data_IF_838781111426
#
_entry.id   IF_838781111426
#
_cell.length_a   1.000
_cell.length_b   1.000
_cell.length_c   1.000
_cell.angle_alpha   90.00
_cell.angle_beta   90.00
_cell.angle_gamma   90.00
#
_symmetry.space_group_name_H-M   'P 1'
#
loop_
_entity.id
_entity.type
_entity.pdbx_description
1 polymer ?
#
# COMPACT_ATOMS: atom_id res chain seq x y z
N UNK A 1 -11.77 -46.11 11.45
CA UNK A 1 -11.00 -45.95 10.56
C UNK A 1 -10.59 -44.44 11.59
N UNK A 2 -8.77 -45.05 11.91
CA UNK A 2 -8.46 -44.19 12.51
C UNK A 2 -7.73 -43.20 11.19
N UNK A 3 -8.18 -42.15 11.67
CA UNK A 3 -7.55 -40.73 10.59
C UNK A 3 -5.99 -40.95 10.63
N UNK A 4 -4.76 -40.86 9.60
CA UNK A 4 -3.73 -40.67 9.61
C UNK A 4 -3.02 -39.35 10.14
N UNK A 5 -1.94 -40.01 10.91
CA UNK A 5 -1.40 -38.44 11.28
C UNK A 5 -1.47 -37.35 10.67
N UNK A 6 -1.16 -37.46 9.61
CA UNK A 6 -0.94 -35.58 8.95
C UNK A 6 -2.56 -35.43 8.80
N UNK A 7 -3.54 -36.38 8.42
CA UNK A 7 -4.91 -35.69 8.44
C UNK A 7 -5.00 -34.95 10.25
N UNK A 8 -5.05 -35.08 10.99
CA UNK A 8 -5.14 -34.51 12.16
C UNK A 8 -4.12 -33.61 12.63
N UNK A 9 -3.25 -33.37 11.82
CA UNK A 9 -2.13 -32.01 11.83
C UNK A 9 -2.68 -31.07 10.61
N UNK A 10 -3.39 -31.59 9.98
CA UNK A 10 -4.21 -30.68 8.56
C UNK A 10 -4.81 -30.23 9.44
N UNK A 11 -5.70 -31.11 9.98
CA UNK A 11 -6.98 -30.31 10.46
C UNK A 11 -6.78 -29.30 11.73
N UNK A 12 -5.66 -29.53 12.81
CA UNK A 12 -5.65 -28.57 13.43
C UNK A 12 -4.94 -27.36 13.44
N UNK A 13 -3.51 -27.34 12.15
CA UNK A 13 -3.33 -25.94 11.64
C UNK A 13 -4.92 -25.07 10.95
N UNK A 14 -5.56 -26.16 10.46
CA UNK A 14 -6.75 -25.11 9.95
C UNK A 14 -7.42 -24.36 11.27
N UNK A 15 -7.77 -25.73 12.15
CA UNK A 15 -8.10 -24.45 13.52
C UNK A 15 -7.77 -23.95 14.02
N UNK A 16 -6.33 -23.72 13.83
CA UNK A 16 -5.75 -22.08 14.66
C UNK A 16 -5.54 -20.84 13.87
N UNK A 17 -5.80 -21.49 12.39
CA UNK A 17 -5.78 -20.08 11.24
C UNK A 17 -6.91 -19.46 11.57
N UNK A 18 -8.20 -19.99 11.33
CA UNK A 18 -9.86 -19.68 11.46
C UNK A 18 -9.83 -19.27 13.07
N UNK A 19 -9.27 -19.78 13.93
CA UNK A 19 -9.04 -19.20 15.28
C UNK A 19 -8.65 -17.97 15.61
N UNK A 20 -7.36 -17.94 14.66
CA UNK A 20 -6.64 -16.65 14.79
C UNK A 20 -7.47 -15.30 14.09
N UNK A 21 -7.99 -15.85 12.71
CA UNK A 21 -8.64 -15.03 12.06
C UNK A 21 -9.86 -14.47 12.39
N UNK A 22 -11.16 -15.31 13.43
CA UNK A 22 -11.91 -14.91 13.87
C UNK A 22 -11.43 -13.81 15.12
N UNK A 23 -10.28 -13.92 15.76
CA UNK A 23 -10.12 -13.36 16.78
C UNK A 23 -9.94 -12.02 16.32
N UNK A 24 -9.06 -11.67 15.40
CA UNK A 24 -8.40 -10.97 14.59
C UNK A 24 -9.18 -9.93 13.80
N UNK A 25 -10.56 -10.28 13.76
CA UNK A 25 -11.40 -9.87 12.90
C UNK A 25 -12.26 -9.05 13.89
N UNK A 26 -12.67 -9.72 14.82
CA UNK A 26 -13.17 -9.05 16.14
C UNK A 26 -12.35 -7.71 16.89
N UNK A 27 -11.36 -8.13 16.76
CA UNK A 27 -10.46 -6.74 17.27
C UNK A 27 -10.63 -5.41 16.44
N UNK A 28 -10.22 -5.58 14.88
CA UNK A 28 -10.39 -4.84 14.10
C UNK A 28 -12.00 -4.00 14.13
N UNK A 29 -12.76 -4.81 14.16
CA UNK A 29 -14.18 -4.42 14.71
C UNK A 29 -14.54 -3.21 15.43
N UNK A 30 -14.11 -3.81 16.78
CA UNK A 30 -13.79 -2.94 17.81
C UNK A 30 -12.88 -1.30 17.86
N UNK A 31 -11.72 -1.75 17.08
CA UNK A 31 -10.81 -0.20 16.65
C UNK A 31 -11.54 0.88 17.07
N UNK A 32 -11.41 2.21 17.55
CA UNK A 32 -11.97 3.55 16.98
C UNK A 32 -10.99 4.52 17.11
N UNK A 33 -10.04 3.92 17.18
CA UNK A 33 -8.74 4.61 16.79
C UNK A 33 -7.46 4.39 15.53
N UNK A 34 -6.39 5.14 15.07
CA UNK A 34 -5.63 4.98 14.09
C UNK A 34 -4.59 4.23 15.18
N UNK A 35 -4.41 4.42 15.95
CA UNK A 35 -3.31 3.84 17.07
C UNK A 35 -3.40 2.32 17.63
N UNK A 36 -4.94 2.46 17.89
CA UNK A 36 -5.28 0.83 17.83
C UNK A 36 -4.56 0.00 16.51
N UNK A 37 -5.52 0.61 15.13
CA UNK A 37 -4.60 0.12 14.28
C UNK A 37 -3.25 -0.59 14.12
N UNK A 38 -2.52 0.26 14.24
CA UNK A 38 -0.80 0.52 14.25
C UNK A 38 -0.34 -0.77 15.42
N UNK A 39 -1.00 -0.38 16.57
CA UNK A 39 -0.67 -1.42 18.08
C UNK A 39 -1.04 -2.76 17.61
N UNK A 40 -2.10 -2.62 16.96
CA UNK A 40 -2.41 -4.30 16.89
C UNK A 40 -1.67 -4.88 15.59
N UNK A 41 -1.32 -4.07 14.75
CA UNK A 41 -0.19 -4.68 13.57
C UNK A 41 1.03 -4.70 14.31
N UNK A 42 1.65 -4.23 15.16
CA UNK A 42 2.96 -4.25 15.58
C UNK A 42 2.89 -5.93 16.75
N UNK A 43 1.63 -5.95 17.34
CA UNK A 43 1.49 -7.53 17.84
C UNK A 43 1.27 -8.53 16.91
N UNK A 44 0.75 -8.42 15.91
CA UNK A 44 0.53 -9.29 14.73
C UNK A 44 2.05 -9.68 14.42
N UNK A 45 2.51 -8.41 14.32
CA UNK A 45 4.00 -8.46 13.21
C UNK A 45 4.76 -9.17 14.46
N UNK A 46 5.29 -9.13 15.70
CA UNK A 46 5.64 -9.79 16.70
C UNK A 46 5.06 -11.61 16.40
N UNK A 47 3.83 -11.85 16.74
CA UNK A 47 2.86 -12.91 17.05
C UNK A 47 4.03 -13.74 15.43
N UNK A 48 4.04 -13.12 14.40
CA UNK A 48 4.45 -13.57 12.91
C UNK A 48 6.19 -13.95 12.99
N UNK A 49 6.64 -13.72 13.78
CA UNK A 49 8.13 -13.56 14.69
C UNK A 49 8.64 -13.21 13.37
N UNK A 50 8.39 -11.05 13.11
CA UNK A 50 8.88 -10.34 12.02
C UNK A 50 9.05 -8.99 13.19
N UNK A 51 10.34 -8.35 13.14
CA UNK A 51 10.57 -7.23 13.82
C UNK A 51 10.14 -5.96 13.84
N UNK A 52 9.63 -5.49 12.32
CA UNK A 52 9.46 -4.54 11.62
C UNK A 52 8.21 -4.46 10.85
N UNK A 53 7.28 -3.54 11.09
CA UNK A 53 6.50 -3.50 9.87
C UNK A 53 6.38 -2.34 9.64
N UNK A 54 5.88 -1.92 8.25
CA UNK A 54 5.54 -0.57 7.54
C UNK A 54 4.13 -0.64 6.67
N UNK A 55 3.23 -0.10 7.34
CA UNK A 55 1.67 0.39 6.69
C UNK A 55 1.83 1.43 5.66
N UNK A 56 1.61 0.98 4.25
CA UNK A 56 1.73 1.89 3.20
C UNK A 56 0.87 2.21 2.20
N UNK A 57 0.40 3.53 1.83
CA UNK A 57 -0.55 4.04 1.28
C UNK A 57 -0.11 4.84 -0.06
N UNK A 58 -0.19 4.38 -1.61
CA UNK A 58 -0.04 5.32 -2.59
C UNK A 58 -0.79 5.37 -3.48
N UNK A 59 -0.82 6.99 -3.55
CA UNK A 59 -2.32 7.86 -3.87
C UNK A 59 -2.03 7.59 -5.44
N UNK A 60 -2.83 7.58 -6.37
CA UNK A 60 -2.88 7.43 -7.76
C UNK A 60 -2.63 9.05 -8.20
N UNK A 61 -2.55 9.89 -7.14
CA UNK A 61 -2.53 11.48 -7.28
C UNK A 61 -1.69 12.10 -6.77
N UNK A 62 -0.89 13.14 -7.23
CA UNK A 62 -0.76 13.92 -8.78
C UNK A 62 -0.07 12.65 -9.26
N UNK A 63 0.17 11.87 -10.70
CA UNK A 63 0.58 10.57 -11.37
C UNK A 63 1.44 10.93 -11.55
N UNK A 64 1.98 12.56 -11.42
CA UNK A 64 3.69 12.90 -12.06
C UNK A 64 4.75 12.38 -10.45
N UNK A 65 3.59 12.64 -9.12
CA UNK A 65 4.73 12.36 -7.96
C UNK A 65 3.29 12.02 -6.72
N UNK A 66 3.55 10.79 -7.27
CA UNK A 66 2.43 9.94 -6.37
C UNK A 66 2.83 10.55 -4.84
N UNK A 67 1.69 11.01 -3.94
CA UNK A 67 1.59 11.32 -2.64
C UNK A 67 1.85 9.69 -2.12
N UNK A 68 3.39 9.40 -1.06
CA UNK A 68 2.94 7.83 -0.24
C UNK A 68 2.72 8.39 1.24
N UNK A 69 1.84 8.07 1.73
CA UNK A 69 1.63 7.94 3.23
C UNK A 69 1.94 6.87 4.11
N UNK A 70 2.66 6.59 4.93
CA UNK A 70 3.31 5.40 5.44
C UNK A 70 3.42 5.86 7.20
N UNK A 71 3.17 4.08 7.64
CA UNK A 71 3.13 4.55 9.34
C UNK A 71 4.25 3.36 9.45
N UNK A 72 5.56 3.17 10.37
CA UNK A 72 6.31 1.88 10.10
C UNK A 72 6.93 1.98 11.81
N UNK A 73 7.81 1.07 11.67
CA UNK A 73 8.09 0.84 13.05
C UNK A 73 9.87 0.21 12.77
N UNK A 74 10.54 0.78 11.37
CA UNK A 74 11.56 0.57 11.18
C UNK A 74 12.40 1.42 12.00
N UNK A 75 13.42 0.87 12.12
CA UNK A 75 14.97 2.14 12.89
C UNK A 75 14.64 3.61 12.05
N UNK A 76 14.66 4.55 12.84
CA UNK A 76 15.10 5.96 12.19
C UNK A 76 16.12 6.06 11.50
N UNK A 77 17.71 5.37 12.14
CA UNK A 77 18.69 5.75 11.52
C UNK A 77 18.27 4.63 9.97
N UNK A 78 17.59 3.86 9.82
CA UNK A 78 17.46 3.25 8.08
C UNK A 78 16.03 4.31 7.75
N UNK A 79 15.04 4.59 7.92
CA UNK A 79 14.17 5.63 7.30
C UNK A 79 14.63 7.14 7.10
N UNK A 80 16.30 7.87 7.36
CA UNK A 80 16.84 8.69 7.44
C UNK A 80 18.06 7.77 6.36
N UNK A 81 18.88 7.04 6.47
CA UNK A 81 19.38 6.21 5.15
C UNK A 81 18.57 6.44 4.18
N UNK A 82 17.71 5.54 3.98
CA UNK A 82 16.67 5.45 2.88
C UNK A 82 16.54 6.88 1.96
N UNK A 83 15.90 7.90 2.69
CA UNK A 83 15.48 8.84 2.23
C UNK A 83 16.72 10.14 1.60
N UNK A 84 17.93 10.27 2.22
CA UNK A 84 18.84 10.22 1.84
C UNK A 84 19.44 10.06 0.52
N UNK A 85 19.47 8.67 0.59
CA UNK A 85 19.92 8.28 -0.83
C UNK A 85 18.99 8.64 -1.90
N UNK A 86 17.95 8.50 -1.76
CA UNK A 86 16.80 8.79 -2.98
C UNK A 86 16.22 7.27 -3.07
N UNK A 87 16.25 6.63 -2.27
CA UNK A 87 15.90 4.46 -2.17
C UNK A 87 14.87 4.48 -3.42
N UNK A 88 13.61 5.40 -2.95
CA UNK A 88 12.21 5.63 -2.85
C UNK A 88 12.21 5.16 -4.51
N UNK A 89 13.45 5.72 -5.50
CA UNK A 89 13.69 5.54 -6.90
C UNK A 89 14.13 4.35 -7.45
N UNK A 90 14.45 3.35 -6.57
CA UNK A 90 15.18 2.32 -7.05
C UNK A 90 14.50 1.19 -6.58
N UNK A 91 13.68 1.27 -5.64
CA UNK A 91 13.11 -0.02 -4.88
C UNK A 91 12.05 -0.58 -5.18
N UNK A 92 12.39 -2.10 -5.80
CA UNK A 92 11.46 -3.01 -6.34
C UNK A 92 10.22 -2.84 -5.93
N UNK A 93 10.28 -3.03 -4.22
CA UNK A 93 8.71 -2.81 -3.37
C UNK A 93 7.46 -2.04 -4.29
N UNK A 94 8.11 -0.59 -4.58
CA UNK A 94 7.48 0.05 -5.00
C UNK A 94 7.21 0.27 -6.55
N UNK A 95 8.04 -0.54 -7.53
CA UNK A 95 7.55 -0.60 -8.67
C UNK A 95 6.21 -1.30 -8.87
N UNK A 96 5.77 -0.30 -10.30
CA UNK A 96 4.32 -1.07 -10.96
C UNK A 96 4.48 -2.84 -11.24
N UNK A 97 5.03 -2.59 -11.86
CA UNK A 97 5.14 -4.19 -12.49
C UNK A 97 5.03 -5.40 -11.05
N UNK A 98 5.47 -5.16 -10.08
CA UNK A 98 5.21 -6.23 -8.73
C UNK A 98 3.79 -5.64 -7.93
N UNK A 99 2.95 -4.74 -8.36
CA UNK A 99 2.12 -4.76 -7.90
C UNK A 99 0.59 -5.47 -7.85
N UNK A 100 0.97 -6.22 -9.04
CA UNK A 100 -0.33 -7.49 -9.49
C UNK A 100 -0.14 -8.96 -8.83
N UNK A 101 1.32 -8.81 -8.42
CA UNK A 101 1.76 -9.95 -7.67
C UNK A 101 1.08 -10.48 -6.24
N UNK A 102 0.44 -9.86 -5.84
CA UNK A 102 -0.28 -9.62 -4.37
C UNK A 102 0.78 -9.68 -3.41
N UNK A 103 1.57 -10.70 -3.82
CA UNK A 103 2.87 -10.63 -2.55
C UNK A 103 3.90 -10.52 -3.25
N UNK A 104 5.18 -10.39 -2.50
CA UNK A 104 6.37 -10.06 -2.71
C UNK A 104 7.40 -10.45 -1.61
N UNK A 105 8.19 -11.41 -2.00
CA UNK A 105 9.43 -11.82 -0.93
C UNK A 105 10.82 -11.33 -1.02
N UNK A 106 11.41 -10.84 -0.12
CA UNK A 106 12.55 -10.12 0.07
C UNK A 106 13.46 -10.79 -0.37
N UNK A 107 14.15 -11.10 -0.95
CA UNK A 107 15.32 -11.88 -1.32
C UNK A 107 16.42 -11.14 -2.42
N UNK A 108 17.62 -11.76 -2.69
CA UNK A 108 18.71 -11.55 -3.61
C UNK A 108 18.25 -11.14 -5.10
N UNK A 109 16.92 -11.92 -5.37
CA UNK A 109 16.31 -12.03 -6.80
C UNK A 109 16.11 -10.57 -6.89
N UNK A 110 14.79 -10.41 -5.97
CA UNK A 110 14.45 -9.35 -5.83
C UNK A 110 14.95 -7.86 -6.08
N UNK A 111 15.83 -7.65 -5.49
CA UNK A 111 16.89 -6.67 -5.25
C UNK A 111 18.03 -6.98 -6.03
N UNK A 112 18.24 -8.21 -7.06
CA UNK A 112 19.38 -7.35 -7.91
C UNK A 112 19.59 -6.61 -8.62
N UNK A 113 18.81 -5.61 -9.08
CA UNK A 113 18.63 -4.59 -9.92
C UNK A 113 19.09 -2.89 -8.75
N UNK A 114 18.57 -3.33 -7.65
CA UNK A 114 18.86 -2.44 -6.53
C UNK A 114 19.80 -2.86 -5.68
N UNK A 115 21.15 -3.38 -5.56
CA UNK A 115 21.78 -3.92 -4.55
C UNK A 115 22.29 -3.10 -3.69
N UNK A 116 22.27 -1.32 -3.79
CA UNK A 116 23.11 -0.58 -2.68
C UNK A 116 21.64 -0.53 -1.83
N UNK A 117 20.51 -0.39 -2.39
CA UNK A 117 19.36 -0.42 -1.49
C UNK A 117 19.59 -1.90 0.00
N UNK A 118 19.56 -3.06 -0.92
CA UNK A 118 19.46 -4.07 -0.91
C UNK A 118 20.83 -4.45 0.86
N UNK A 119 21.64 -4.06 0.29
CA UNK A 119 23.05 -4.08 1.17
C UNK A 119 22.96 -3.16 2.61
N UNK A 120 22.59 -2.01 2.19
CA UNK A 120 22.05 -0.85 3.59
C UNK A 120 20.87 -1.64 4.05
N UNK A 121 19.58 -1.71 3.23
CA UNK A 121 18.70 -2.31 4.23
C UNK A 121 19.30 -3.47 5.26
N UNK A 122 19.75 -4.80 4.90
CA UNK A 122 20.70 -5.75 5.35
C UNK A 122 21.17 -4.73 6.57
N UNK A 123 21.91 -4.12 6.22
CA UNK A 123 23.28 -3.55 7.36
C UNK A 123 22.71 -2.13 8.38
N UNK A 124 21.09 -1.96 8.15
CA UNK A 124 20.15 -1.54 9.32
C UNK A 124 19.16 -2.89 10.03
N UNK A 125 19.36 -4.17 9.77
CA UNK A 125 18.72 -5.07 10.35
C UNK A 125 17.31 -5.85 9.56
N UNK A 126 17.16 -4.87 7.79
CA UNK A 126 15.94 -5.46 7.22
C UNK A 126 16.43 -6.96 6.41
N UNK A 127 16.65 -7.79 7.18
CA UNK A 127 17.66 -9.22 6.52
C UNK A 127 16.74 -9.82 5.44
N UNK A 128 15.25 -9.69 5.68
CA UNK A 128 14.42 -10.88 5.17
C UNK A 128 13.29 -10.32 4.94
N UNK A 129 12.24 -9.97 4.41
CA UNK A 129 10.90 -9.28 3.97
C UNK A 129 9.80 -10.07 3.30
N UNK A 130 8.76 -9.53 3.50
CA UNK A 130 7.49 -9.69 2.72
C UNK A 130 6.50 -8.51 2.61
N UNK A 131 6.12 -8.38 1.39
CA UNK A 131 5.27 -7.03 1.38
C UNK A 131 3.99 -7.81 0.52
N UNK A 132 2.86 -7.35 1.21
CA UNK A 132 1.49 -7.67 0.81
C UNK A 132 0.59 -6.57 0.09
N UNK A 133 0.75 -6.59 -1.05
CA UNK A 133 -0.58 -5.53 -1.50
C UNK A 133 -1.88 -5.78 -1.64
N UNK A 134 -2.45 -4.18 -1.55
CA UNK A 134 -4.07 -4.70 -1.94
C UNK A 134 -4.33 -3.02 -2.47
N UNK A 135 -5.17 -3.18 -3.62
CA UNK A 135 -5.80 -2.16 -4.67
C UNK A 135 -7.09 -1.64 -3.80
N UNK A 136 -6.59 -0.47 -3.13
CA UNK A 136 -8.12 -0.05 -3.02
C UNK A 136 -9.25 0.74 -3.97
N UNK A 137 -10.53 0.52 -3.48
CA UNK A 137 -11.22 1.08 -4.32
C UNK A 137 -11.30 2.32 -4.68
N UNK A 138 -10.62 3.01 -4.24
CA UNK A 138 -10.29 4.88 -4.69
C UNK A 138 -9.18 4.50 -5.43
N UNK A 139 -8.65 3.48 -6.26
CA UNK A 139 -7.16 3.01 -6.89
C UNK A 139 -5.70 3.22 -6.22
N UNK A 140 -6.18 3.63 -4.98
CA UNK A 140 -4.70 3.90 -4.03
C UNK A 140 -4.07 2.69 -3.82
N UNK A 141 -3.04 2.67 -4.05
CA UNK A 141 -2.36 1.14 -3.29
C UNK A 141 -1.92 1.13 -2.26
N UNK A 142 -2.82 0.21 -0.97
CA UNK A 142 -2.12 0.10 -0.21
C UNK A 142 -0.98 -1.00 0.07
N UNK A 143 -0.28 -1.32 1.46
CA UNK A 143 0.59 -2.30 1.16
C UNK A 143 1.29 -2.47 2.30
N UNK A 144 1.24 -3.59 3.06
CA UNK A 144 2.22 -3.97 4.33
C UNK A 144 3.15 -4.69 3.96
N UNK A 145 4.14 -4.33 4.40
CA UNK A 145 5.89 -4.96 4.68
C UNK A 145 5.76 -5.24 6.23
N UNK A 146 6.27 -6.71 6.00
CA UNK A 146 7.19 -7.02 7.30
C UNK A 146 8.33 -7.17 7.27
N UNK A 147 9.46 -7.19 8.40
CA UNK A 147 11.21 -7.51 7.98
C UNK A 147 11.52 -8.07 9.06
N UNK A 148 12.84 -8.45 9.12
CA UNK A 148 13.55 -9.15 10.14
C UNK A 148 14.66 -8.96 10.38
N UNK A 149 15.59 -9.13 11.47
CA UNK A 149 16.83 -9.20 11.55
C UNK A 149 17.42 -10.05 10.92
N UNK A 150 16.67 -11.26 11.89
CA UNK A 150 16.68 -12.93 11.16
C UNK A 150 17.23 -13.35 9.86
N UNK A 151 17.99 -13.61 9.48
CA UNK A 151 18.45 -14.43 7.97
C UNK A 151 17.33 -15.65 8.08
N UNK A 152 17.27 -16.65 8.98
CA UNK A 152 16.14 -17.82 9.10
C UNK A 152 14.89 -17.56 8.41
N UNK A 153 14.37 -18.62 7.64
CA UNK A 153 12.67 -18.52 8.00
C UNK A 153 12.38 -18.73 9.52
N UNK A 154 11.32 -17.97 9.02
CA UNK A 154 9.82 -18.34 10.19
C UNK A 154 9.45 -19.35 10.25
N UNK A 155 8.75 -19.90 10.95
CA UNK A 155 8.06 -20.94 11.68
C UNK A 155 6.82 -21.81 10.24
N UNK A 156 6.12 -20.14 10.31
CA UNK A 156 4.90 -20.15 9.60
C UNK A 156 5.05 -20.71 8.03
N UNK A 157 4.34 -21.30 7.62
CA UNK A 157 4.22 -21.91 6.63
C UNK A 157 3.98 -20.77 5.31
N UNK A 158 4.66 -20.59 4.13
CA UNK A 158 4.50 -19.51 3.16
C UNK A 158 3.38 -18.93 2.85
N UNK A 159 2.31 -20.14 2.56
CA UNK A 159 0.82 -19.93 2.25
C UNK A 159 -0.18 -19.04 3.10
N UNK A 160 -0.03 -19.54 4.54
CA UNK A 160 -0.85 -19.19 5.82
C UNK A 160 -0.25 -18.04 6.19
N UNK A 161 1.17 -17.42 5.53
CA UNK A 161 1.88 -16.35 5.85
C UNK A 161 1.42 -15.06 4.88
N UNK A 162 1.21 -15.37 3.90
CA UNK A 162 0.60 -14.93 2.66
C UNK A 162 -1.30 -14.30 3.37
N UNK A 163 -1.80 -15.21 3.16
CA UNK A 163 -3.68 -14.98 3.93
C UNK A 163 -3.31 -14.48 4.93
N UNK A 164 -2.80 -14.60 6.04
CA UNK A 164 -2.68 -14.00 7.57
C UNK A 164 -2.31 -11.94 6.82
N UNK A 165 -1.28 -12.21 6.29
CA UNK A 165 -0.93 -10.55 5.19
C UNK A 165 -1.81 -10.00 4.66
N UNK A 166 -2.55 -10.52 3.99
CA UNK A 166 -4.14 -10.06 2.73
C UNK A 166 -5.10 -9.90 3.82
N UNK A 167 -5.02 -10.42 5.13
CA UNK A 167 -5.86 -9.85 5.83
C UNK A 167 -5.74 -8.60 6.62
N UNK A 168 -4.61 -9.10 7.20
CA UNK A 168 -4.21 -7.69 7.96
C UNK A 168 -4.08 -6.56 7.11
N UNK A 169 -3.86 -6.36 5.87
CA UNK A 169 -3.78 -5.09 5.14
C UNK A 169 -5.26 -4.70 4.79
N UNK A 170 -5.76 -5.75 4.93
CA UNK A 170 -7.49 -5.17 4.15
C UNK A 170 -7.96 -4.72 5.48
N UNK A 171 -8.02 -5.44 6.50
CA UNK A 171 -8.82 -4.76 7.67
C UNK A 171 -8.19 -3.53 8.20
N UNK A 172 -6.55 -3.52 8.43
CA UNK A 172 -6.22 -2.13 9.02
C UNK A 172 -6.43 -1.02 7.80
N UNK A 173 -6.99 -1.01 7.08
CA UNK A 173 -6.71 -0.01 5.58
C UNK A 173 -8.50 -0.29 5.61
N UNK A 174 -9.51 -1.25 5.82
CA UNK A 174 -10.71 -0.70 6.31
C UNK A 174 -10.85 -0.04 7.09
N UNK A 175 -10.12 -0.16 8.56
CA UNK A 175 -10.61 0.39 9.39
C UNK A 175 -10.48 2.18 9.47
N UNK A 176 -8.81 2.23 9.20
CA UNK A 176 -8.85 3.69 8.41
C UNK A 176 -9.26 4.64 7.66
N UNK A 177 -10.18 3.56 6.55
CA UNK A 177 -10.97 4.69 6.11
C UNK A 177 -12.07 4.48 6.68
N UNK A 178 -12.55 3.72 7.75
CA UNK A 178 -13.96 4.06 8.42
C UNK A 178 -14.12 4.96 9.30
N UNK A 179 -12.50 5.78 10.08
CA UNK A 179 -11.90 6.79 10.26
C UNK A 179 -11.67 7.42 9.75
N UNK A 180 -11.80 7.52 8.77
CA UNK A 180 -11.33 8.85 7.81
C UNK A 180 -10.03 9.30 7.93
N UNK A 181 -9.08 8.38 8.69
CA UNK A 181 -7.53 8.77 8.29
C UNK A 181 -7.00 9.45 7.20
N UNK A 182 -5.83 10.40 7.40
CA UNK A 182 -5.58 11.34 6.35
C UNK A 182 -5.09 9.83 5.21
N UNK A 183 -4.27 8.73 5.81
CA UNK A 183 -2.98 8.43 4.92
C UNK A 183 -4.29 7.53 3.78
N UNK A 184 -5.09 7.45 4.45
CA UNK A 184 -6.17 6.13 3.73
C UNK A 184 -7.47 7.37 2.50
N UNK A 185 -6.95 8.67 2.89
CA UNK A 185 -8.40 9.34 2.15
C UNK A 185 -7.43 10.63 0.98
N UNK A 186 -8.31 9.69 0.23
CA UNK A 186 -7.28 10.79 -1.36
C UNK A 186 -8.13 12.43 -1.19
N UNK A 187 -6.92 12.57 -1.42
CA UNK A 187 -7.61 14.58 -1.06
C UNK A 187 -8.13 15.08 -2.37
N UNK A 188 -10.00 15.21 -1.43
CA UNK A 188 -11.36 15.57 -2.58
C UNK A 188 -10.33 16.75 -3.39
N UNK A 189 -10.17 16.20 -4.89
CA UNK A 189 -10.09 17.39 -5.54
C UNK A 189 -11.71 17.71 -6.09
N UNK A 190 -12.14 18.67 -5.90
CA UNK A 190 -13.57 19.76 -5.91
C UNK A 190 -13.15 20.33 -7.02
N UNK A 191 -13.52 19.35 -7.95
CA UNK A 191 -14.24 20.24 -9.17
C UNK A 191 -15.25 20.80 -9.40
N UNK A 192 -15.63 22.19 -9.82
CA UNK A 192 -16.46 22.72 -10.22
C UNK A 192 -17.65 21.79 -11.52
N UNK A 193 -18.72 22.10 -11.84
CA UNK A 193 -19.43 21.32 -12.69
C UNK A 193 -18.95 21.43 -14.02
N UNK A 194 -18.12 22.61 -14.35
CA UNK A 194 -17.76 23.35 -15.82
C UNK A 194 -16.46 22.47 -15.90
N UNK A 195 -15.72 22.56 -14.79
CA UNK A 195 -13.91 21.37 -14.55
C UNK A 195 -14.87 19.83 -14.72
N UNK A 196 -15.74 19.82 -14.24
CA UNK A 196 -15.63 18.05 -14.69
C UNK A 196 -16.65 17.69 -16.09
N UNK A 197 -17.55 18.67 -16.93
CA UNK A 197 -17.26 18.54 -18.11
C UNK A 197 -16.38 19.11 -19.00
N UNK A 198 -15.45 19.63 -18.93
CA UNK A 198 -14.40 19.67 -19.49
C UNK A 198 -13.43 18.35 -19.50
N UNK A 199 -13.47 18.07 -17.95
CA UNK A 199 -12.46 17.28 -17.56
C UNK A 199 -12.82 15.73 -18.97
N UNK A 200 -14.36 15.77 -18.54
CA UNK A 200 -15.12 14.28 -19.30
C UNK A 200 -14.22 13.71 -20.80
N UNK A 201 -14.55 15.57 -21.60
CA UNK A 201 -14.42 15.58 -22.52
C UNK A 201 -12.99 15.40 -23.30
N UNK A 202 -12.14 15.64 -22.67
CA UNK A 202 -10.60 15.67 -22.35
C UNK A 202 -10.61 14.19 -22.68
N UNK A 203 -11.02 13.70 -20.90
CA UNK A 203 -10.89 12.40 -21.07
C UNK A 203 -11.31 11.20 -22.27
N UNK A 204 -11.84 11.88 -23.32
CA UNK A 204 -12.64 11.44 -24.76
C UNK A 204 -11.84 11.63 -25.61
N UNK A 205 -10.54 12.23 -24.99
CA UNK A 205 -9.65 12.90 -26.69
C UNK A 205 -10.11 14.03 -27.30
N UNK A 206 -11.14 15.10 -27.24
CA UNK A 206 -11.62 16.33 -27.48
C UNK A 206 -10.63 17.37 -27.44
N UNK A 207 -10.01 18.10 -28.52
CA UNK A 207 -9.70 19.20 -28.10
C UNK A 207 -10.14 20.27 -27.58
N UNK A 208 -9.27 21.42 -27.28
CA UNK A 208 -9.94 22.65 -26.94
C UNK A 208 -11.17 23.42 -27.36
N UNK A 209 -10.89 23.13 -28.87
CA UNK A 209 -11.57 23.71 -29.73
C UNK A 209 -12.75 23.25 -29.99
N UNK A 210 -12.87 21.63 -29.67
CA UNK A 210 -13.91 21.00 -29.98
C UNK A 210 -15.14 20.91 -28.70
N UNK A 211 -14.05 21.05 -27.96
CA UNK A 211 -14.58 21.53 -26.59
C UNK A 211 -15.63 22.79 -26.37
N UNK A 212 -14.99 23.60 -26.67
CA UNK A 212 -15.68 24.88 -26.89
C UNK A 212 -16.83 25.32 -27.62
N UNK A 213 -17.36 24.53 -28.30
CA UNK A 213 -17.97 24.33 -29.45
C UNK A 213 -19.11 23.23 -28.96
N UNK A 214 -18.84 22.05 -28.37
CA UNK A 214 -19.78 21.59 -27.58
C UNK A 214 -20.46 22.16 -26.20
N UNK A 215 -19.31 22.77 -25.71
CA UNK A 215 -20.13 23.61 -24.37
C UNK A 215 -20.07 24.74 -24.42
N UNK A 216 -20.09 25.35 -26.02
CA UNK A 216 -20.78 26.89 -26.48
C UNK A 216 -20.26 27.88 -25.23
N UNK A 217 -18.95 27.51 -25.32
CA UNK A 217 -17.67 28.79 -24.43
C UNK A 217 -16.56 28.78 -25.56
N UNK A 218 -15.69 29.92 -25.40
CA UNK A 218 -14.63 30.20 -26.22
C UNK A 218 -13.79 29.24 -25.79
N UNK A 219 -12.75 29.00 -26.65
CA UNK A 219 -11.53 27.86 -26.28
C UNK A 219 -10.75 28.65 -25.29
N UNK A 220 -10.28 29.60 -24.92
CA UNK A 220 -9.78 30.54 -23.96
C UNK A 220 -10.18 30.05 -22.51
N UNK A 221 -11.92 30.44 -22.55
CA UNK A 221 -12.24 29.61 -21.63
C UNK A 221 -12.09 28.34 -20.82
N UNK A 222 -12.18 27.15 -21.97
CA UNK A 222 -11.72 25.81 -22.19
C UNK A 222 -10.27 25.97 -21.67
N UNK A 223 -9.41 26.49 -21.99
CA UNK A 223 -7.81 26.53 -21.91
C UNK A 223 -7.47 27.00 -20.13
N UNK A 224 -8.29 28.13 -19.78
CA UNK A 224 -8.43 28.76 -18.70
C UNK A 224 -8.71 27.60 -17.93
N UNK A 225 -9.76 26.94 -17.43
CA UNK A 225 -10.03 25.88 -16.54
C UNK A 225 -9.35 24.57 -16.74
N UNK A 226 -8.67 24.20 -18.14
CA UNK A 226 -7.46 23.46 -17.70
C UNK A 226 -6.42 23.62 -17.10
N UNK A 227 -5.93 25.15 -17.20
CA UNK A 227 -4.74 25.50 -16.47
C UNK A 227 -5.37 25.32 -15.01
N UNK A 228 -6.70 25.90 -14.76
CA UNK A 228 -6.87 25.77 -12.96
C UNK A 228 -7.08 24.11 -12.20
N UNK A 229 -7.28 23.17 -13.68
CA UNK A 229 -7.65 21.91 -12.93
C UNK A 229 -5.74 21.44 -13.09
N UNK A 230 -5.02 21.63 -14.09
CA UNK A 230 -3.55 21.00 -13.77
C UNK A 230 -3.02 21.72 -12.24
N UNK A 231 -3.58 23.48 -12.18
CA UNK A 231 -2.73 23.72 -11.09
C UNK A 231 -3.23 22.55 -9.50
N UNK A 232 -4.77 22.35 -9.50
CA UNK A 232 -5.02 21.51 -8.47
C UNK A 232 -4.70 20.13 -8.74
N UNK A 233 -4.41 19.57 -9.59
CA UNK A 233 -3.32 18.34 -9.79
C UNK A 233 -1.99 18.66 -8.87
N UNK A 234 -1.71 19.32 -8.97
CA UNK A 234 -0.02 19.92 -9.15
C UNK A 234 0.62 19.26 -10.51
N UNK A 235 0.15 19.13 -11.13
CA UNK A 235 0.73 18.88 -12.36
C UNK A 235 1.74 20.23 -12.96
N UNK A 236 2.89 19.47 -13.86
CA UNK A 236 3.66 20.49 -14.43
C UNK A 236 2.86 21.07 -15.64
N UNK A 237 3.00 22.36 -15.56
CA UNK A 237 2.61 22.99 -17.08
C UNK A 237 3.70 23.20 -18.39
#
# INVERSE_FOLDING_TARGET
MSLAPWDIAICMHDIEFFTWRRTMLSRFQEMASAEDVFQELQFQTQKLEFDYYSLCVRHPVPFTRPKVAYYSTYPEAWVSYYQQHNFLAIDPVLKPENFSQGHLLWDDALFSEAQPLWDAARAHGLRRGVTQYLMLSNRALGFLSLSRMSAREGPIAHDELELKLQLLVRESLNVLARLQHEMVMTPAMRFSKRETEILRWTAEGKTSAEIAMILSISENTVNFHQKNMQKKFNAPQ
#
